data_IF_043219715165
#
_entry.id   IF_043219715165
#
_cell.length_a   1.000
_cell.length_b   1.000
_cell.length_c   1.000
_cell.angle_alpha   90.00
_cell.angle_beta   90.00
_cell.angle_gamma   90.00
#
_symmetry.space_group_name_H-M   'P 1'
#
loop_
_entity.id
_entity.type
_entity.pdbx_description
1 polymer ?
#
# COMPACT_ATOMS: atom_id res chain seq x y z
N UNK A 1 -19.84 13.73 2.51
CA UNK A 1 -18.90 12.76 2.21
C UNK A 1 -19.21 11.99 0.97
N UNK A 2 -18.13 12.56 -0.03
CA UNK A 2 -18.31 12.40 -1.39
C UNK A 2 -17.08 11.27 -1.95
N UNK A 3 -17.12 10.47 -2.63
CA UNK A 3 -15.88 9.77 -3.80
C UNK A 3 -15.80 10.35 -4.68
N UNK A 4 -14.40 11.11 -4.63
CA UNK A 4 -13.81 12.16 -5.92
C UNK A 4 -13.18 11.28 -7.04
N UNK A 5 -12.63 10.14 -6.60
CA UNK A 5 -12.10 9.41 -7.90
C UNK A 5 -12.26 8.25 -7.10
N UNK A 6 -11.90 6.91 -7.75
CA UNK A 6 -11.81 5.51 -7.69
C UNK A 6 -11.05 5.14 -8.50
N UNK A 7 -9.87 4.25 -8.49
CA UNK A 7 -8.98 3.18 -8.88
C UNK A 7 -8.49 1.81 -8.38
N UNK A 8 -8.37 1.08 -9.18
CA UNK A 8 -7.30 0.15 -8.80
C UNK A 8 -6.60 0.12 -7.08
N UNK A 9 -5.71 1.02 -6.85
CA UNK A 9 -5.24 1.51 -6.03
C UNK A 9 -4.69 2.81 -5.37
N UNK A 10 -5.97 3.63 -5.65
CA UNK A 10 -6.31 5.05 -5.07
C UNK A 10 -7.93 5.11 -5.18
N UNK A 11 -7.97 5.52 -3.89
CA UNK A 11 -9.46 6.16 -3.51
C UNK A 11 -9.27 7.73 -2.79
N UNK A 12 -9.90 8.79 -3.49
CA UNK A 12 -9.78 10.35 -2.76
C UNK A 12 -11.42 10.70 -2.46
N UNK A 13 -11.20 10.61 -1.41
CA UNK A 13 -12.69 11.25 -0.35
C UNK A 13 -12.59 12.03 0.33
N UNK A 14 -13.69 12.77 -0.16
CA UNK A 14 -13.60 14.56 0.20
C UNK A 14 -14.76 14.65 1.34
N UNK A 15 -14.57 15.09 2.31
CA UNK A 15 -14.92 15.29 3.58
C UNK A 15 -15.25 16.76 3.86
N UNK A 16 -16.64 17.28 3.55
CA UNK A 16 -16.97 18.44 4.14
C UNK A 16 -17.01 19.15 5.11
N UNK A 17 -17.67 18.38 5.93
CA UNK A 17 -18.09 18.60 7.74
C UNK A 17 -17.19 17.74 8.56
N UNK A 18 -16.50 16.82 8.72
CA UNK A 18 -15.60 16.25 9.53
C UNK A 18 -15.02 17.09 10.70
N UNK A 19 -15.33 16.66 12.15
CA UNK A 19 -15.08 16.97 12.91
C UNK A 19 -13.46 16.27 13.64
N UNK A 20 -12.70 16.65 14.60
CA UNK A 20 -11.67 16.38 15.35
C UNK A 20 -11.69 14.81 15.98
N UNK A 21 -11.37 13.63 15.39
CA UNK A 21 -11.53 12.45 16.12
C UNK A 21 -12.80 11.92 15.22
N UNK A 22 -13.41 12.15 14.20
CA UNK A 22 -14.31 11.75 13.80
C UNK A 22 -13.35 10.52 12.60
N UNK A 23 -13.96 9.36 11.91
CA UNK A 23 -13.68 8.09 11.63
C UNK A 23 -14.27 8.24 10.29
N UNK A 24 -12.96 8.08 9.62
CA UNK A 24 -13.70 8.35 7.67
C UNK A 24 -13.34 6.72 7.73
N UNK A 25 -14.17 5.94 7.00
CA UNK A 25 -14.24 5.07 6.54
C UNK A 25 -14.49 4.35 5.54
N UNK A 26 -14.00 3.57 4.44
CA UNK A 26 -14.04 3.21 3.28
C UNK A 26 -14.15 2.03 3.24
N UNK A 27 -15.27 1.31 2.55
CA UNK A 27 -15.85 -0.23 2.28
C UNK A 27 -15.30 -0.79 1.83
N UNK A 28 -13.80 -0.99 1.81
CA UNK A 28 -12.89 -2.02 1.42
C UNK A 28 -11.90 -2.98 2.52
N UNK A 29 -11.57 -4.10 2.42
CA UNK A 29 -11.71 -5.06 2.94
C UNK A 29 -9.77 -4.08 3.77
N UNK A 30 -9.69 -4.39 4.64
CA UNK A 30 -8.62 -4.06 5.06
C UNK A 30 -7.33 -5.16 5.16
N UNK A 31 -6.14 -4.73 4.99
CA UNK A 31 -4.55 -5.17 4.70
C UNK A 31 -3.47 -4.36 5.32
N UNK A 32 -2.62 -5.05 5.89
CA UNK A 32 -1.26 -4.28 6.07
C UNK A 32 -0.90 -3.37 4.57
N UNK A 33 -0.32 -2.17 4.50
CA UNK A 33 0.20 -1.30 3.69
C UNK A 33 -0.75 -0.29 2.73
N UNK A 34 -2.22 -0.54 3.60
CA UNK A 34 -2.80 0.75 3.40
C UNK A 34 -2.63 1.81 3.78
N UNK A 35 -2.69 2.83 2.70
CA UNK A 35 -1.96 4.41 3.09
C UNK A 35 -2.78 5.36 3.28
N UNK A 36 -3.34 6.24 3.91
CA UNK A 36 -4.06 7.82 4.22
C UNK A 36 -3.17 8.84 4.15
N UNK A 37 -3.16 9.85 3.34
CA UNK A 37 -1.89 10.83 2.63
C UNK A 37 -0.73 10.43 3.11
N UNK A 38 -0.15 9.02 2.66
CA UNK A 38 0.90 8.97 3.31
C UNK A 38 1.30 8.32 4.87
N UNK A 39 0.48 8.19 5.57
CA UNK A 39 0.56 7.41 7.09
C UNK A 39 -0.10 6.47 6.81
N UNK A 40 -0.13 5.55 7.76
CA UNK A 40 -0.27 4.13 7.97
C UNK A 40 -2.18 4.05 7.94
N UNK A 41 -2.83 3.71 7.67
CA UNK A 41 -4.51 3.18 7.71
C UNK A 41 -4.68 2.23 9.13
N UNK A 42 -5.98 2.87 9.36
CA UNK A 42 -6.30 2.20 10.43
C UNK A 42 -7.23 0.83 10.44
N UNK A 43 -7.56 -0.07 10.98
CA UNK A 43 -8.33 -1.48 10.56
C UNK A 43 -9.56 -0.30 10.94
N UNK A 44 -10.72 -0.35 10.74
CA UNK A 44 -11.89 -0.26 11.63
C UNK A 44 -12.75 -1.52 11.17
N UNK A 45 -13.58 -2.44 11.98
CA UNK A 45 -14.01 -3.57 11.51
C UNK A 45 -14.21 -4.44 10.12
N UNK A 46 -12.83 -4.62 9.94
CA UNK A 46 -12.08 -5.07 9.07
C UNK A 46 -12.24 -3.90 7.72
N UNK A 47 -12.45 -2.98 8.03
CA UNK A 47 -12.25 -2.04 6.73
C UNK A 47 -11.38 -0.89 7.09
N UNK A 48 -10.73 -0.30 5.79
CA UNK A 48 -10.12 0.71 5.59
C UNK A 48 -10.48 2.02 6.18
N UNK A 49 -10.13 2.60 7.53
CA UNK A 49 -10.11 4.21 7.83
C UNK A 49 -9.21 4.60 8.33
N UNK A 50 -9.53 6.14 8.21
CA UNK A 50 -8.69 7.06 9.54
C UNK A 50 -9.22 7.60 10.11
N UNK A 51 -8.40 8.11 11.17
CA UNK A 51 -9.03 9.15 12.03
C UNK A 51 -8.53 10.86 11.99
N UNK A 52 -9.26 11.97 11.54
CA UNK A 52 -9.36 13.48 11.40
C UNK A 52 -8.66 13.57 12.46
N UNK A 53 -7.44 13.98 12.10
CA UNK A 53 -6.43 14.33 13.00
C UNK A 53 -6.15 15.93 12.51
N UNK A 54 -6.57 17.14 13.34
CA UNK A 54 -5.75 18.73 12.79
C UNK A 54 -4.58 18.57 13.32
N UNK A 55 -3.52 18.91 12.18
CA UNK A 55 -2.41 19.43 11.70
C UNK A 55 -2.35 21.21 11.71
N UNK A 56 -1.69 21.59 12.45
CA UNK A 56 -1.80 22.98 12.77
C UNK A 56 -1.68 23.89 11.36
N UNK A 57 -2.00 23.53 10.59
CA UNK A 57 -1.73 23.96 9.01
C UNK A 57 -3.54 23.93 8.17
N UNK A 58 -4.47 23.12 8.78
CA UNK A 58 -5.47 22.82 8.98
C UNK A 58 -6.56 23.48 9.39
N UNK A 59 -6.41 24.94 9.42
CA UNK A 59 -7.21 26.09 10.49
C UNK A 59 -8.05 26.97 9.70
N UNK A 60 -7.40 27.04 8.52
CA UNK A 60 -7.31 28.10 7.85
C UNK A 60 -8.42 28.19 6.44
N UNK A 61 -8.89 27.07 5.82
CA UNK A 61 -9.64 27.18 4.59
C UNK A 61 -10.77 26.18 4.92
N UNK A 62 -12.44 26.71 4.61
CA UNK A 62 -13.41 25.66 4.74
C UNK A 62 -13.09 24.90 3.17
N UNK A 63 -12.22 24.55 3.04
CA UNK A 63 -12.26 23.45 2.21
C UNK A 63 -12.27 21.78 2.36
N UNK A 64 -13.07 21.09 1.47
CA UNK A 64 -13.43 19.79 1.72
C UNK A 64 -11.99 19.05 2.02
N UNK A 65 -11.73 18.60 3.27
CA UNK A 65 -10.46 17.26 4.05
C UNK A 65 -10.80 16.54 2.66
N UNK A 66 -9.82 16.44 2.37
CA UNK A 66 -9.18 15.05 0.96
C UNK A 66 -8.67 14.50 1.62
N UNK A 67 -9.13 12.77 1.77
CA UNK A 67 -8.33 11.64 2.29
C UNK A 67 -8.10 11.28 1.05
N UNK A 68 -6.40 10.57 0.80
CA UNK A 68 -5.81 9.64 -0.12
C UNK A 68 -5.96 8.37 0.39
N UNK A 69 -6.56 7.37 0.05
CA UNK A 69 -6.44 6.40 0.47
C UNK A 69 -5.36 5.51 -0.34
N UNK A 70 -4.08 5.26 -0.42
CA UNK A 70 -3.80 4.18 -1.14
C UNK A 70 -3.50 3.27 -0.97
N UNK A 71 -3.26 1.75 -1.52
CA UNK A 71 -2.96 0.42 -1.47
C UNK A 71 -1.53 0.38 -1.32
N UNK A 72 -0.36 0.44 -0.36
CA UNK A 72 1.12 0.07 -1.03
C UNK A 72 2.05 -0.65 -0.12
N UNK A 73 1.54 -1.80 -0.49
CA UNK A 73 2.28 -3.00 0.90
C UNK A 73 3.57 -2.75 0.14
N UNK A 74 4.46 -2.64 1.18
CA UNK A 74 6.05 -2.85 0.80
C UNK A 74 6.47 -3.86 1.25
N UNK A 75 6.59 -4.15 2.10
CA UNK A 75 6.61 -5.84 2.40
C UNK A 75 6.32 -6.94 1.33
N UNK A 76 5.12 -7.05 0.49
CA UNK A 76 5.14 -7.64 -0.74
C UNK A 76 6.01 -7.26 -2.13
N UNK A 77 6.49 -6.04 -1.91
CA UNK A 77 7.34 -5.83 -3.11
C UNK A 77 9.05 -6.46 -2.79
N UNK A 78 8.97 -6.42 -1.12
CA UNK A 78 10.27 -6.43 -0.80
C UNK A 78 10.34 -8.38 -0.84
N UNK A 79 9.32 -9.05 -0.42
CA UNK A 79 9.30 -10.18 -0.58
C UNK A 79 9.42 -10.88 -1.85
N UNK A 80 8.20 -10.20 -3.36
CA UNK A 80 8.42 -10.74 -4.30
C UNK A 80 9.89 -10.41 -4.75
N UNK A 81 10.87 -9.22 -4.67
CA UNK A 81 12.28 -9.20 -5.02
C UNK A 81 13.02 -10.05 -4.60
N UNK A 82 13.06 -10.48 -3.61
CA UNK A 82 13.99 -11.35 -2.87
C UNK A 82 13.84 -12.81 -3.20
N UNK A 83 12.32 -13.52 -3.54
CA UNK A 83 12.36 -14.68 -4.23
C UNK A 83 13.02 -14.25 -5.85
N UNK A 84 12.73 -13.39 -6.55
CA UNK A 84 13.25 -13.46 -7.39
C UNK A 84 14.65 -13.46 -7.25
N UNK A 85 15.15 -13.15 -6.89
CA UNK A 85 16.77 -13.20 -6.02
C UNK A 85 17.57 -14.83 -6.10
N UNK A 86 16.16 -15.20 -5.24
CA UNK A 86 16.45 -16.50 -4.75
C UNK A 86 16.72 -17.42 -5.57
N UNK A 87 15.26 -17.61 -6.91
CA UNK A 87 15.05 -18.26 -7.95
C UNK A 87 16.40 -17.85 -9.11
N UNK A 88 16.60 -16.88 -9.50
CA UNK A 88 17.57 -16.44 -10.53
C UNK A 88 19.00 -17.63 -9.73
N UNK A 89 19.49 -16.99 -8.67
CA UNK A 89 20.54 -18.06 -8.13
C UNK A 89 20.10 -19.44 -8.36
N UNK A 90 19.22 -19.75 -7.93
CA UNK A 90 19.09 -21.41 -8.06
C UNK A 90 19.45 -22.15 -9.49
N UNK A 91 18.57 -20.96 -10.21
CA UNK A 91 18.58 -20.82 -11.89
C UNK A 91 20.22 -21.11 -12.60
N UNK A 92 21.41 -20.04 -11.70
CA UNK A 92 22.43 -20.02 -11.98
C UNK A 92 23.24 -21.19 -12.03
N UNK A 93 22.98 -21.60 -10.91
CA UNK A 93 23.66 -22.85 -9.88
C UNK A 93 23.17 -24.00 -10.77
N UNK A 94 22.02 -24.31 -11.46
CA UNK A 94 22.06 -25.54 -11.98
C UNK A 94 22.77 -25.00 -13.15
N UNK A 95 22.58 -24.27 -13.92
CA UNK A 95 23.23 -23.54 -15.49
C UNK A 95 24.84 -24.57 -15.31
N UNK A 96 25.57 -23.61 -14.02
CA UNK A 96 26.56 -23.85 -13.89
C UNK A 96 27.34 -25.33 -13.79
N UNK A 97 26.17 -26.32 -13.09
CA UNK A 97 26.18 -27.74 -12.84
C UNK A 97 25.97 -27.94 -13.76
N UNK A 98 25.32 -28.19 -14.67
CA UNK A 98 25.27 -28.52 -15.95
C UNK A 98 26.30 -28.28 -17.24
N UNK A 99 26.70 -27.09 -17.28
CA UNK A 99 27.92 -27.36 -17.84
C UNK A 99 29.27 -27.87 -17.70
N UNK A 100 29.30 -27.82 -15.98
CA UNK A 100 30.01 -28.56 -15.70
C UNK A 100 29.92 -30.30 -15.98
N UNK A 101 29.13 -31.25 -15.98
CA UNK A 101 29.19 -32.56 -16.56
C UNK A 101 29.35 -32.83 -18.00
N UNK A 102 28.68 -31.86 -18.71
CA UNK A 102 29.22 -31.87 -20.20
C UNK A 102 30.67 -31.57 -20.32
N UNK A 103 31.31 -31.09 -19.57
CA UNK A 103 32.66 -30.72 -19.70
C UNK A 103 33.58 -31.73 -18.90
N UNK A 104 33.12 -32.25 -18.30
CA UNK A 104 33.98 -33.55 -17.30
C UNK A 104 33.78 -35.01 -18.83
N UNK A 105 32.76 -35.34 -19.58
CA UNK A 105 32.50 -36.07 -20.73
C UNK A 105 33.29 -36.11 -21.57
N UNK A 106 34.63 -34.69 -22.05
CA UNK A 106 35.47 -34.54 -23.08
C UNK A 106 36.90 -34.96 -22.74
#
# INVERSE_FOLDING_TARGET
VSIREYSSSEILVAVDQGLLGDIVVVKVSYYPGWKVNGNEALEYQSMVATQIKFSEEYVSSKENQLFKFQFKPLDFKIGAFVSLVCISNKYYSLLLLNKLSHSSHF
#
